data_IF_294402858891
#
_entry.id   IF_294402858891
#
_cell.length_a   1.000
_cell.length_b   1.000
_cell.length_c   1.000
_cell.angle_alpha   90.00
_cell.angle_beta   90.00
_cell.angle_gamma   90.00
#
_symmetry.space_group_name_H-M   'P 1'
#
loop_
_entity.id
_entity.type
_entity.pdbx_description
1 polymer ?
#
# COMPACT_ATOMS: atom_id res chain seq x y z
N UNK A 1 -26.06 34.66 7.45
CA UNK A 1 -24.77 33.68 7.15
C UNK A 1 -24.15 34.55 8.42
N UNK A 2 -23.26 33.66 9.10
CA UNK A 2 -22.43 34.16 9.44
C UNK A 2 -20.74 33.17 9.43
N UNK A 3 -20.56 33.47 7.89
CA UNK A 3 -19.07 32.72 7.47
C UNK A 3 -18.38 33.37 8.44
N UNK A 4 -17.43 32.46 9.55
CA UNK A 4 -16.51 33.01 10.68
C UNK A 4 -15.73 33.84 9.75
N UNK A 5 -14.59 35.14 10.04
CA UNK A 5 -13.78 35.76 9.08
C UNK A 5 -12.18 34.63 9.54
N UNK A 6 -12.53 34.56 10.04
CA UNK A 6 -11.04 33.15 10.84
C UNK A 6 -11.63 31.52 10.89
N UNK A 7 -11.02 30.00 10.50
CA UNK A 7 -10.93 29.25 10.48
C UNK A 7 -11.42 29.12 12.16
N UNK A 8 -11.87 27.79 12.63
CA UNK A 8 -11.60 27.63 14.12
C UNK A 8 -11.45 26.19 14.49
N UNK A 9 -10.80 26.24 15.32
CA UNK A 9 -10.54 23.90 15.40
C UNK A 9 -11.67 23.47 16.68
N UNK A 10 -12.55 22.33 16.66
CA UNK A 10 -12.72 21.93 17.17
C UNK A 10 -12.04 19.79 17.18
N UNK A 11 -12.36 19.56 18.59
CA UNK A 11 -11.76 18.34 19.11
C UNK A 11 -12.95 17.31 19.37
N UNK A 12 -13.44 16.21 18.43
CA UNK A 12 -14.35 15.51 18.67
C UNK A 12 -14.18 14.22 19.00
N UNK A 13 -13.94 14.04 20.21
CA UNK A 13 -13.74 12.57 21.30
C UNK A 13 -15.11 11.22 21.01
N UNK A 14 -14.49 10.47 20.76
CA UNK A 14 -15.64 8.74 20.51
C UNK A 14 -15.90 9.05 22.03
N UNK A 15 -16.73 8.48 22.11
CA UNK A 15 -17.69 8.11 23.36
C UNK A 15 -17.49 7.04 23.73
N UNK A 16 -16.96 6.22 24.95
CA UNK A 16 -16.57 5.11 24.66
C UNK A 16 -17.89 4.41 25.76
N UNK A 17 -19.06 5.27 25.91
CA UNK A 17 -20.33 4.32 26.84
C UNK A 17 -21.71 4.21 25.55
N UNK A 18 -21.02 4.71 24.33
CA UNK A 18 -22.00 4.48 23.64
C UNK A 18 -21.63 3.89 22.28
N UNK A 19 -22.19 2.10 22.30
CA UNK A 19 -22.31 1.36 21.15
C UNK A 19 -23.26 2.10 19.85
N UNK A 20 -22.76 2.62 18.98
CA UNK A 20 -22.97 2.72 18.14
C UNK A 20 -23.95 1.44 17.63
N UNK A 21 -25.12 1.86 17.06
CA UNK A 21 -26.32 0.32 16.55
C UNK A 21 -25.27 0.19 15.15
N UNK A 22 -24.60 0.90 14.83
CA UNK A 22 -24.08 0.83 13.10
C UNK A 22 -23.07 0.01 13.81
N UNK A 23 -22.70 -1.47 13.12
CA UNK A 23 -22.21 -2.63 13.28
C UNK A 23 -20.81 -1.98 13.21
N UNK A 24 -20.22 -1.76 14.77
CA UNK A 24 -18.69 -1.79 14.62
C UNK A 24 -18.12 -2.73 13.28
N UNK A 25 -17.69 -2.29 12.78
CA UNK A 25 -16.40 -3.04 11.45
C UNK A 25 -15.91 -3.78 12.93
N UNK A 26 -15.59 -4.91 12.39
CA UNK A 26 -15.04 -6.26 13.43
C UNK A 26 -13.71 -5.18 13.56
N UNK A 27 -13.35 -5.00 14.93
CA UNK A 27 -12.10 -4.18 14.86
C UNK A 27 -10.71 -5.20 14.27
N UNK A 28 -10.69 -4.96 13.27
CA UNK A 28 -9.79 -5.52 12.27
C UNK A 28 -8.36 -4.86 12.73
N UNK A 29 -7.93 -5.04 13.81
CA UNK A 29 -6.83 -5.48 14.62
C UNK A 29 -6.28 -6.56 14.03
N UNK A 30 -5.98 -6.88 12.56
CA UNK A 30 -5.40 -8.12 11.99
C UNK A 30 -3.63 -7.97 13.00
N UNK A 31 -3.30 -8.32 13.99
CA UNK A 31 -2.41 -8.82 14.84
C UNK A 31 -1.40 -9.32 14.62
N UNK A 32 -0.83 -8.96 12.54
CA UNK A 32 -0.21 -10.06 12.55
C UNK A 32 1.01 -8.86 12.22
N UNK A 33 2.09 -10.02 12.78
CA UNK A 33 3.11 -9.83 12.81
C UNK A 33 3.88 -9.85 11.97
N UNK A 34 4.16 -9.17 11.24
CA UNK A 34 4.75 -9.63 9.37
C UNK A 34 5.91 -9.56 9.45
N UNK A 35 6.86 -10.44 9.07
CA UNK A 35 8.07 -10.23 8.66
C UNK A 35 7.98 -10.31 7.54
N UNK A 36 9.51 -9.98 6.52
CA UNK A 36 9.72 -9.59 5.16
C UNK A 36 10.01 -11.13 4.77
N UNK A 37 9.78 -11.85 3.56
CA UNK A 37 9.85 -13.11 3.06
C UNK A 37 11.16 -13.04 2.75
N UNK A 38 11.54 -14.73 2.51
CA UNK A 38 12.71 -15.27 2.91
C UNK A 38 13.80 -14.58 1.23
N UNK A 39 14.27 -13.81 0.67
CA UNK A 39 14.62 -13.50 -0.62
C UNK A 39 15.22 -14.90 -1.24
N UNK A 40 15.11 -15.08 -2.40
CA UNK A 40 14.81 -16.34 -3.87
C UNK A 40 15.59 -16.17 -4.68
N UNK A 41 16.04 -16.86 -5.42
CA UNK A 41 17.21 -16.95 -6.83
C UNK A 41 16.39 -17.66 -7.74
N UNK A 42 16.30 -16.60 -8.53
CA UNK A 42 15.51 -17.19 -9.73
C UNK A 42 16.62 -18.16 -11.14
N UNK A 43 15.68 -18.28 -11.53
CA UNK A 43 16.32 -19.37 -12.60
C UNK A 43 17.71 -18.70 -13.30
N UNK A 44 17.80 -17.89 -13.19
CA UNK A 44 18.94 -16.63 -14.54
C UNK A 44 19.91 -16.75 -13.47
N UNK A 45 19.66 -17.10 -11.89
CA UNK A 45 20.95 -16.75 -10.97
C UNK A 45 20.46 -15.31 -9.82
N UNK A 46 19.67 -14.43 -10.96
CA UNK A 46 19.45 -13.15 -9.98
C UNK A 46 18.17 -13.08 -8.50
N UNK A 47 18.58 -12.20 -7.74
CA UNK A 47 18.07 -12.11 -6.24
C UNK A 47 16.99 -11.14 -6.65
N UNK A 48 15.83 -12.10 -5.93
CA UNK A 48 14.40 -11.74 -5.85
C UNK A 48 14.30 -11.62 -4.52
N UNK A 49 14.19 -10.04 -4.03
CA UNK A 49 13.52 -9.73 -2.57
C UNK A 49 12.57 -8.72 -2.65
N UNK A 50 11.66 -8.61 -1.29
CA UNK A 50 10.86 -8.11 -1.09
C UNK A 50 11.16 -7.36 -0.31
N UNK A 51 11.41 -5.19 -0.37
CA UNK A 51 11.87 -4.20 -0.02
C UNK A 51 11.02 -3.79 1.08
N UNK A 52 9.71 -3.95 0.87
CA UNK A 52 8.80 -3.49 2.09
C UNK A 52 7.44 -4.73 2.43
N UNK A 53 7.22 -4.25 3.47
CA UNK A 53 6.03 -5.12 3.90
C UNK A 53 4.95 -4.19 3.46
N UNK A 54 4.04 -4.89 2.89
CA UNK A 54 2.77 -4.41 1.73
C UNK A 54 1.16 -4.58 1.97
N UNK A 55 0.71 -3.32 3.08
CA UNK A 55 -1.01 -3.52 3.02
C UNK A 55 -1.42 -3.34 1.56
N UNK A 56 -2.58 -3.89 1.06
CA UNK A 56 -3.65 -3.47 0.37
C UNK A 56 -4.54 -2.37 1.80
N UNK A 57 -4.85 -1.47 0.60
CA UNK A 57 -6.77 -0.70 1.59
C UNK A 57 -7.54 -0.42 0.72
N UNK A 58 -8.90 -1.18 0.90
CA UNK A 58 -9.95 -0.68 0.01
C UNK A 58 -10.75 0.49 0.50
N UNK A 59 -10.19 1.60 -0.19
CA UNK A 59 -10.17 3.18 -0.17
C UNK A 59 -11.69 3.60 -0.88
N UNK A 60 -12.11 2.81 -1.57
CA UNK A 60 -13.57 3.30 -2.53
C UNK A 60 -13.32 4.75 -3.02
N UNK A 61 -14.47 5.17 -3.15
CA UNK A 61 -14.45 6.92 -2.83
C UNK A 61 -13.82 7.58 -2.61
N UNK A 62 -12.64 7.98 -2.77
CA UNK A 62 -11.54 9.12 -2.17
C UNK A 62 -12.02 10.20 -1.21
N UNK A 63 -12.93 10.28 -0.79
CA UNK A 63 -13.70 11.19 -0.55
C UNK A 63 -12.84 12.29 1.38
N UNK A 64 -11.95 11.06 1.84
CA UNK A 64 -11.52 11.70 3.44
C UNK A 64 -10.16 11.50 2.96
N UNK A 65 -9.38 12.34 3.97
CA UNK A 65 -8.05 11.98 4.50
C UNK A 65 -7.94 10.66 5.04
N UNK A 66 -6.71 9.90 4.54
CA UNK A 66 -6.41 8.51 5.00
C UNK A 66 -5.08 8.67 5.98
N UNK A 67 -5.10 8.00 7.06
CA UNK A 67 -4.20 8.27 8.08
C UNK A 67 -3.80 6.59 8.68
N UNK A 68 -2.85 6.34 7.84
CA UNK A 68 -1.64 5.03 8.21
C UNK A 68 -1.38 5.26 9.51
N UNK A 69 -1.12 4.77 10.75
CA UNK A 69 -0.50 4.52 12.03
C UNK A 69 0.28 3.15 12.33
N UNK A 70 1.88 3.22 12.36
CA UNK A 70 2.03 2.18 12.83
C UNK A 70 2.19 1.95 14.38
N UNK A 71 2.29 0.95 15.27
CA UNK A 71 2.26 0.84 16.47
C UNK A 71 3.62 -0.33 16.49
N UNK A 72 5.09 0.16 16.64
CA UNK A 72 5.85 -0.22 17.11
C UNK A 72 6.22 -1.50 18.29
N UNK A 73 6.39 -2.44 18.02
CA UNK A 73 7.21 -3.28 18.88
C UNK A 73 7.40 -2.80 20.69
N UNK A 74 8.25 -2.55 20.29
CA UNK A 74 8.86 -1.24 21.27
C UNK A 74 9.64 -0.13 20.75
N UNK A 75 8.92 1.07 21.30
CA UNK A 75 8.86 2.30 21.19
C UNK A 75 9.86 2.67 21.19
N UNK A 76 10.72 2.31 22.85
CA UNK A 76 11.39 2.86 23.30
C UNK A 76 12.93 2.49 22.73
N UNK A 77 12.96 1.97 21.48
CA UNK A 77 14.32 1.59 20.85
C UNK A 77 14.09 2.52 19.66
N UNK A 78 12.99 3.58 19.54
CA UNK A 78 12.93 4.37 18.40
C UNK A 78 13.15 4.36 17.23
N UNK A 79 12.41 3.08 17.17
CA UNK A 79 12.44 2.58 15.11
C UNK A 79 11.99 3.98 14.51
N UNK A 80 12.71 3.81 13.31
CA UNK A 80 12.50 4.45 12.22
C UNK A 80 12.05 3.90 11.25
N UNK A 81 10.86 3.99 10.51
CA UNK A 81 10.72 3.36 9.17
C UNK A 81 10.33 4.29 8.02
N UNK A 82 10.85 3.48 6.85
CA UNK A 82 10.46 4.22 5.61
C UNK A 82 9.23 3.41 5.12
N UNK A 83 7.98 4.11 4.52
CA UNK A 83 6.95 3.96 3.95
C UNK A 83 6.49 4.69 2.74
N UNK A 84 6.17 3.64 1.91
CA UNK A 84 6.19 4.15 0.17
C UNK A 84 4.20 3.88 0.03
N UNK A 85 3.69 4.64 -0.42
CA UNK A 85 2.41 4.81 -0.73
C UNK A 85 1.81 5.12 -2.56
N UNK A 86 1.22 4.10 -3.11
CA UNK A 86 0.59 4.44 -4.15
C UNK A 86 -0.54 3.49 -5.23
N UNK A 87 -1.33 3.91 -5.35
CA UNK A 87 -2.51 3.85 -5.30
C UNK A 87 -2.62 2.66 -6.87
N UNK A 88 -3.85 1.75 -7.02
CA UNK A 88 -4.12 0.64 -7.98
C UNK A 88 -2.98 -0.28 -8.00
N UNK A 89 -1.51 0.54 -8.29
CA UNK A 89 -0.09 -0.62 -7.87
C UNK A 89 0.93 -0.61 -6.83
N UNK A 90 0.91 -1.41 -6.10
CA UNK A 90 1.89 -1.43 -5.06
C UNK A 90 3.32 -0.59 -5.81
N UNK A 91 3.75 0.30 -4.88
CA UNK A 91 5.32 0.61 -4.74
C UNK A 91 6.26 0.06 -4.81
N UNK A 92 7.09 -0.06 -6.09
CA UNK A 92 8.19 -0.58 -5.80
C UNK A 92 9.63 0.12 -6.21
N UNK A 93 10.18 -0.48 -5.55
CA UNK A 93 11.57 0.35 -4.58
C UNK A 93 12.82 0.06 -5.53
N UNK A 94 13.28 -1.46 -6.41
CA UNK A 94 13.99 -2.16 -7.30
C UNK A 94 13.73 -1.45 -8.26
N UNK A 95 12.97 -0.96 -9.49
CA UNK A 95 13.37 -0.11 -10.15
C UNK A 95 12.22 1.12 -10.82
N UNK A 96 12.46 1.91 -11.47
CA UNK A 96 11.33 2.65 -11.67
C UNK A 96 10.34 1.98 -13.07
N UNK A 97 9.07 1.74 -12.51
CA UNK A 97 8.35 0.72 -13.76
C UNK A 97 7.50 1.68 -14.34
N UNK A 98 7.51 2.97 -14.42
CA UNK A 98 6.66 3.99 -15.17
C UNK A 98 5.38 3.92 -14.94
N UNK A 99 4.37 3.70 -14.00
CA UNK A 99 3.05 3.17 -13.56
C UNK A 99 2.92 4.28 -12.84
N UNK A 100 3.48 5.91 -12.80
CA UNK A 100 3.36 6.98 -11.81
C UNK A 100 3.72 6.91 -10.64
N UNK A 101 3.61 7.67 -9.97
CA UNK A 101 4.48 8.27 -8.83
C UNK A 101 3.87 7.87 -7.18
N UNK A 102 4.69 7.32 -7.01
CA UNK A 102 4.62 7.04 -5.30
C UNK A 102 4.95 8.45 -4.12
N UNK A 103 4.42 8.26 -3.19
CA UNK A 103 4.55 9.06 -2.25
C UNK A 103 5.33 7.86 -1.10
N UNK A 104 6.12 9.17 -0.67
CA UNK A 104 7.30 8.28 0.57
C UNK A 104 7.26 9.42 1.77
N UNK A 105 7.27 8.76 2.93
CA UNK A 105 7.85 9.48 4.43
C UNK A 105 8.65 8.42 5.13
N UNK A 106 9.97 9.37 6.44
CA UNK A 106 10.15 8.60 6.95
C UNK A 106 9.48 8.83 8.48
N UNK A 107 9.18 7.90 9.14
CA UNK A 107 7.83 7.74 10.33
C UNK A 107 9.01 7.04 11.34
N UNK A 108 9.01 8.29 12.82
CA UNK A 108 9.36 9.11 12.61
C UNK A 108 9.52 9.98 11.79
N UNK A 109 9.32 11.47 11.28
CA UNK A 109 10.27 12.23 10.17
C UNK A 109 11.83 12.35 10.69
N UNK A 110 12.33 12.64 11.76
CA UNK A 110 13.44 12.08 12.88
C UNK A 110 13.80 11.13 13.79
N UNK A 111 14.80 10.82 14.33
CA UNK A 111 14.49 9.95 15.53
C UNK A 111 14.70 11.33 16.50
N UNK A 112 14.79 12.32 16.54
CA UNK A 112 15.28 12.94 17.32
C UNK A 112 13.66 13.54 17.89
N UNK A 113 12.38 12.83 17.55
CA UNK A 113 10.88 13.29 18.04
C UNK A 113 11.03 12.19 18.83
N UNK A 114 11.51 11.40 18.95
CA UNK A 114 11.54 10.10 20.18
C UNK A 114 12.57 10.59 21.63
N UNK A 115 11.49 11.53 22.15
CA UNK A 115 11.79 11.86 23.58
C UNK A 115 12.12 10.65 25.03
N UNK A 116 12.82 10.60 25.34
CA UNK A 116 12.93 9.25 26.43
C UNK A 116 12.14 9.17 27.68
N UNK A 117 11.61 10.77 27.21
CA UNK A 117 10.86 11.25 28.70
C UNK A 117 8.82 11.49 28.37
N UNK A 118 8.85 10.96 27.18
CA UNK A 118 6.96 11.22 26.81
C UNK A 118 6.27 9.90 27.55
N UNK A 119 4.91 10.23 27.32
CA UNK A 119 4.07 9.60 27.66
C UNK A 119 4.44 8.89 26.39
N UNK A 120 3.82 6.98 26.61
CA UNK A 120 4.02 6.18 25.34
C UNK A 120 2.43 6.48 24.49
N UNK A 121 1.37 7.41 24.59
CA UNK A 121 0.30 7.56 24.17
C UNK A 121 0.81 9.07 22.99
N UNK A 122 1.57 9.58 23.49
CA UNK A 122 1.95 10.80 22.92
C UNK A 122 3.04 10.37 21.73
N UNK A 123 3.80 9.79 22.47
CA UNK A 123 5.00 9.30 21.13
C UNK A 123 4.62 8.01 20.15
N UNK A 124 3.70 7.37 20.40
CA UNK A 124 2.89 6.75 18.89
C UNK A 124 2.03 8.08 18.37
N UNK A 125 1.70 9.13 18.23
CA UNK A 125 1.94 9.78 17.78
C UNK A 125 2.85 10.38 16.66
N UNK A 126 4.08 10.13 16.73
CA UNK A 126 4.78 10.42 15.98
C UNK A 126 5.04 9.02 14.52
N UNK A 127 4.02 7.96 15.09
CA UNK A 127 4.30 7.18 13.98
C UNK A 127 3.22 7.14 13.72
N UNK A 128 2.38 8.23 12.57
CA UNK A 128 1.21 8.33 11.83
C UNK A 128 1.95 8.94 10.67
N UNK A 129 1.43 8.36 9.79
CA UNK A 129 1.11 9.03 8.55
C UNK A 129 -0.01 9.27 8.25
N UNK A 130 -0.05 10.77 7.39
CA UNK A 130 -1.26 11.87 7.04
C UNK A 130 -1.31 11.73 5.65
N UNK A 131 -2.37 11.61 4.90
CA UNK A 131 -2.43 11.81 3.34
C UNK A 131 -3.74 12.24 3.26
N UNK A 132 -3.70 13.74 3.09
CA UNK A 132 -4.47 15.03 3.00
C UNK A 132 -5.60 14.54 1.82
N UNK A 133 -6.77 14.68 1.15
CA UNK A 133 -7.83 14.54 0.57
C UNK A 133 -7.20 15.08 -0.54
N UNK A 134 -6.78 15.98 -0.62
CA UNK A 134 -6.74 16.75 -1.71
C UNK A 134 -5.55 15.97 -2.98
N UNK A 135 -4.38 15.33 -1.77
CA UNK A 135 -3.50 14.37 -2.25
C UNK A 135 -3.75 13.34 -2.65
N UNK A 136 -4.53 12.64 -1.68
CA UNK A 136 -5.11 10.93 -2.61
C UNK A 136 -5.73 10.86 -3.77
N UNK A 137 -6.58 12.47 -3.96
CA UNK A 137 -7.51 12.44 -4.99
C UNK A 137 -6.65 12.09 -6.23
N UNK A 138 -5.37 13.09 -6.30
CA UNK A 138 -4.43 13.08 -7.47
C UNK A 138 -3.77 12.49 -7.27
N UNK A 139 -3.09 11.39 -6.56
CA UNK A 139 -2.85 10.03 -6.68
C UNK A 139 -3.75 8.72 -8.01
N UNK A 140 -4.66 8.88 -7.26
CA UNK A 140 -6.06 8.55 -7.73
C UNK A 140 -5.63 8.87 -8.98
N UNK A 141 -6.00 9.60 -9.55
CA UNK A 141 -6.56 10.73 -10.59
C UNK A 141 -4.57 10.01 -11.72
N UNK A 142 -3.82 10.46 -11.23
CA UNK A 142 -2.30 10.13 -11.74
C UNK A 142 -2.25 7.98 -12.19
N UNK A 143 -2.60 7.44 -11.18
CA UNK A 143 -2.56 5.94 -11.40
C UNK A 143 -3.70 5.40 -12.40
N UNK A 144 -5.14 6.17 -12.28
CA UNK A 144 -5.74 5.95 -13.28
C UNK A 144 -5.26 5.67 -14.77
N UNK A 145 -4.65 7.20 -14.82
CA UNK A 145 -4.50 7.47 -16.33
C UNK A 145 -3.64 6.62 -16.47
N UNK A 146 -2.27 6.50 -15.78
CA UNK A 146 -0.67 5.47 -16.06
C UNK A 146 -1.98 4.17 -15.89
N UNK A 147 -2.20 3.56 -15.78
CA UNK A 147 -2.86 2.04 -15.27
C UNK A 147 -4.02 1.74 -16.60
N UNK A 148 -4.45 2.68 -17.00
CA UNK A 148 -5.23 3.15 -18.26
C UNK A 148 -5.50 1.97 -19.18
N UNK A 149 -4.23 1.54 -19.60
CA UNK A 149 -3.88 0.49 -20.98
C UNK A 149 -4.36 -1.00 -20.28
N UNK A 150 -4.30 -1.24 -18.79
CA UNK A 150 -4.38 -2.16 -18.41
C UNK A 150 -6.11 -3.39 -17.68
N UNK A 151 -5.78 -4.16 -18.02
CA UNK A 151 -7.40 -4.55 -17.89
C UNK A 151 -7.28 -5.06 -16.34
N UNK A 152 -7.68 -4.24 -15.75
CA UNK A 152 -7.82 -4.13 -13.88
C UNK A 152 -9.52 -4.55 -14.05
N UNK A 153 -9.69 -4.88 -12.83
CA UNK A 153 -11.17 -5.32 -12.19
C UNK A 153 -11.62 -4.07 -11.74
N UNK A 154 -12.74 -3.20 -11.12
CA UNK A 154 -13.52 -1.96 -10.55
C UNK A 154 -12.92 -1.88 -9.31
N UNK A 155 -13.12 -2.84 -8.36
CA UNK A 155 -12.41 -3.31 -7.23
C UNK A 155 -10.64 -3.18 -7.07
N UNK A 156 -10.35 -3.29 -8.24
CA UNK A 156 -8.40 -2.96 -8.52
C UNK A 156 -8.16 -1.45 -8.12
N UNK A 157 -9.42 -0.49 -8.90
CA UNK A 157 -8.93 0.79 -8.73
C UNK A 157 -9.33 1.56 -7.80
N UNK A 158 -10.09 1.12 -6.50
CA UNK A 158 -10.23 1.49 -5.56
C UNK A 158 -9.12 1.57 -4.48
N UNK A 159 -8.13 0.82 -5.01
CA UNK A 159 -7.15 0.17 -4.05
C UNK A 159 -5.97 1.06 -3.88
N UNK A 160 -5.94 1.47 -2.49
CA UNK A 160 -4.57 1.86 -2.02
C UNK A 160 -3.23 0.89 -1.47
N UNK A 161 -2.03 1.14 -1.80
CA UNK A 161 -0.94 0.31 -1.42
C UNK A 161 -0.23 0.88 -0.98
N UNK A 162 -0.12 0.55 0.68
CA UNK A 162 1.30 1.03 1.56
C UNK A 162 2.24 0.46 1.94
N UNK A 163 3.19 0.51 1.61
CA UNK A 163 4.84 -0.48 1.78
C UNK A 163 5.19 0.08 3.00
N UNK A 164 5.78 -0.32 4.20
CA UNK A 164 6.51 0.04 5.18
C UNK A 164 7.70 -1.33 5.17
N UNK A 165 8.97 -0.60 5.77
CA UNK A 165 9.82 -1.10 6.24
C UNK A 165 11.13 -0.45 7.22
N UNK A 166 11.11 -1.32 8.52
CA UNK A 166 11.84 -0.51 9.36
C UNK A 166 13.27 -0.36 8.85
N UNK A 167 14.18 0.80 9.27
CA UNK A 167 15.60 1.26 9.01
C UNK A 167 16.48 0.41 9.63
N UNK A 168 17.58 0.57 8.86
CA UNK A 168 18.89 0.06 9.69
C UNK A 168 19.18 1.42 10.45
N UNK A 169 20.44 0.99 11.10
CA UNK A 169 20.89 2.12 11.50
C UNK A 169 22.07 2.65 10.90
N UNK A 170 22.10 1.99 9.27
CA UNK A 170 22.77 3.18 8.82
C UNK A 170 22.09 4.10 7.44
N UNK A 171 20.39 3.88 7.88
CA UNK A 171 19.92 4.60 7.04
C UNK A 171 19.10 5.70 7.85
N UNK A 172 18.99 5.54 9.62
CA UNK A 172 18.58 6.59 10.31
C UNK A 172 18.41 7.94 10.12
N UNK A 173 17.37 8.54 9.82
CA UNK A 173 17.73 9.96 9.24
C UNK A 173 18.48 10.65 8.11
N UNK A 174 18.43 9.67 6.97
CA UNK A 174 19.38 9.52 6.20
C UNK A 174 18.49 10.56 4.76
N UNK A 175 17.03 10.59 4.64
CA UNK A 175 16.30 11.03 3.77
C UNK A 175 15.07 11.91 4.09
N UNK A 176 15.17 12.79 3.55
CA UNK A 176 14.87 14.32 3.21
C UNK A 176 14.04 14.36 1.75
N UNK A 177 13.25 15.58 1.67
CA UNK A 177 12.45 16.79 0.42
C UNK A 177 13.64 16.47 -0.19
N UNK A 178 14.97 16.86 -0.33
CA UNK A 178 16.10 17.23 -1.53
C UNK A 178 16.86 15.98 -1.59
N UNK A 179 16.73 14.92 -0.19
CA UNK A 179 17.67 13.61 -0.87
C UNK A 179 16.39 12.54 -0.41
N UNK A 180 15.53 12.16 -1.40
CA UNK A 180 14.85 10.92 -1.62
C UNK A 180 15.19 9.65 -1.25
N UNK A 181 14.39 8.66 -1.13
CA UNK A 181 15.42 7.19 -1.01
C UNK A 181 15.67 6.97 -2.49
N UNK A 182 16.43 6.20 -2.78
CA UNK A 182 17.11 5.91 -3.98
C UNK A 182 16.58 4.83 -4.36
N UNK A 183 16.07 4.89 -6.35
CA UNK A 183 15.83 3.85 -7.09
C UNK A 183 16.91 3.58 -7.84
N UNK A 184 17.55 2.27 -7.77
CA UNK A 184 16.96 0.75 -6.83
C UNK A 184 17.34 1.31 -5.49
N UNK A 185 16.62 0.62 -4.55
CA UNK A 185 16.32 0.90 -3.10
C UNK A 185 17.68 -0.30 -2.35
N UNK A 186 18.87 0.38 -2.12
CA UNK A 186 19.86 -0.26 -2.04
C UNK A 186 20.30 -1.36 -0.79
N UNK A 187 18.99 -1.43 -0.22
CA UNK A 187 19.27 -2.21 1.19
C UNK A 187 18.15 -3.65 1.26
N UNK A 188 18.55 -4.37 1.00
CA UNK A 188 18.38 -5.79 1.01
C UNK A 188 17.64 -6.57 2.45
N UNK A 189 17.87 -5.76 3.50
CA UNK A 189 18.68 -6.81 4.67
C UNK A 189 16.67 -7.14 5.73
N UNK A 190 17.41 -8.40 6.10
CA UNK A 190 15.79 -8.89 6.48
C UNK A 190 15.30 -8.41 7.70
N UNK A 191 14.04 -7.89 7.91
CA UNK A 191 14.13 -6.77 8.90
C UNK A 191 13.17 -8.23 10.45
N UNK A 192 13.55 -8.23 11.49
CA UNK A 192 12.90 -9.47 11.91
C UNK A 192 11.70 -8.88 13.36
N UNK A 193 11.91 -7.69 12.73
CA UNK A 193 11.58 -7.30 14.24
C UNK A 193 10.21 -6.05 13.59
N UNK A 194 8.68 -5.99 13.58
CA UNK A 194 7.78 -5.29 12.54
C UNK A 194 6.78 -4.53 13.72
N UNK A 195 6.54 -3.26 13.21
CA UNK A 195 4.81 -2.76 13.72
C UNK A 195 4.20 -3.00 13.48
N UNK A 196 3.12 -3.30 14.41
CA UNK A 196 1.69 -3.34 13.97
C UNK A 196 1.19 -2.16 13.13
N UNK A 197 -0.22 -2.48 12.48
CA UNK A 197 -0.34 -1.19 11.29
C UNK A 197 -2.36 -1.32 11.64
N UNK A 198 -2.59 -0.04 11.74
CA UNK A 198 -3.84 0.08 11.77
C UNK A 198 -4.07 1.34 10.59
N UNK A 199 -5.05 1.50 9.99
CA UNK A 199 -5.56 2.99 9.22
C UNK A 199 -7.36 3.03 9.52
N UNK A 200 -7.30 4.22 9.35
CA UNK A 200 -9.16 4.93 9.21
C UNK A 200 -8.83 6.18 8.44
N UNK A 201 -10.20 6.34 7.60
CA UNK A 201 -10.42 7.55 7.16
C UNK A 201 -11.43 8.57 8.24
N UNK A 202 -10.84 9.32 8.65
CA UNK A 202 -11.88 10.13 8.99
C UNK A 202 -11.68 11.65 8.44
N UNK A 203 -13.51 12.12 8.91
CA UNK A 203 -13.99 13.06 8.22
C UNK A 203 -14.89 14.05 9.32
N UNK A 204 -13.87 14.88 8.92
CA UNK A 204 -15.31 16.02 9.30
C UNK A 204 -16.51 16.56 8.80
N UNK A 205 -17.30 16.99 9.64
CA UNK A 205 -18.82 16.86 9.32
C UNK A 205 -19.50 18.27 10.37
N UNK A 206 -20.21 18.66 9.12
CA UNK A 206 -21.29 20.08 9.61
C UNK A 206 -22.62 19.43 9.02
N UNK A 207 -23.32 20.07 9.96
CA UNK A 207 -24.92 20.10 9.56
C UNK A 207 -25.64 21.81 9.67
N UNK A 208 -25.74 22.19 7.97
CA UNK A 208 -26.36 23.12 7.46
C UNK A 208 -27.45 23.71 8.47
N UNK A 209 -28.02 24.68 8.66
CA UNK A 209 -28.46 25.71 9.33
C UNK A 209 -30.06 25.21 8.86
N UNK A 210 -30.70 24.54 9.55
CA UNK A 210 -32.18 24.16 9.02
C UNK A 210 -32.13 22.79 7.82
N UNK A 211 -30.88 22.32 7.49
CA UNK A 211 -30.81 21.51 6.80
C UNK A 211 -30.68 19.76 7.50
N UNK A 212 -31.07 18.99 6.65
CA UNK A 212 -31.04 17.45 7.36
C UNK A 212 -29.76 16.58 6.94
N UNK A 213 -28.92 16.84 6.13
CA UNK A 213 -27.64 16.42 5.80
C UNK A 213 -26.59 16.32 6.08
N UNK A 214 -25.62 15.55 6.65
CA UNK A 214 -24.63 15.94 6.58
C UNK A 214 -23.30 16.02 5.53
N UNK A 215 -22.91 17.21 5.69
CA UNK A 215 -21.86 17.83 4.58
C UNK A 215 -20.37 18.25 4.83
N UNK A 216 -19.19 17.80 4.64
CA UNK A 216 -17.82 18.07 4.52
C UNK A 216 -17.42 19.62 4.10
N UNK A 217 -18.11 20.32 3.72
CA UNK A 217 -17.66 21.85 2.82
C UNK A 217 -17.00 22.49 3.66
N UNK A 218 -15.96 22.86 3.64
CA UNK A 218 -15.62 23.82 4.32
C UNK A 218 -15.16 23.47 6.07
N UNK A 219 -14.55 22.32 5.94
CA UNK A 219 -14.24 21.02 7.38
C UNK A 219 -13.33 20.72 6.89
N UNK A 220 -12.09 20.71 7.44
CA UNK A 220 -11.12 19.66 7.16
C UNK A 220 -10.20 19.07 8.45
N UNK A 221 -9.63 17.36 8.58
CA UNK A 221 -9.38 17.26 9.40
C UNK A 221 -7.52 17.32 9.48
N UNK A 222 -7.66 18.05 10.78
CA UNK A 222 -6.03 18.21 11.29
C UNK A 222 -5.18 16.55 11.50
N UNK A 223 -4.01 16.97 11.37
CA UNK A 223 -2.63 16.07 11.50
C UNK A 223 -2.47 15.33 12.89
N UNK A 224 -3.47 15.95 13.90
CA UNK A 224 -3.43 15.86 15.72
C UNK A 224 -4.71 14.83 15.72
N UNK A 225 -5.62 14.34 14.66
CA UNK A 225 -6.61 12.82 14.66
C UNK A 225 -5.99 11.57 15.00
N UNK A 226 -5.98 11.33 16.01
CA UNK A 226 -6.06 9.76 16.41
C UNK A 226 -7.26 8.64 16.38
N UNK A 227 -7.24 7.62 16.56
CA UNK A 227 -8.51 6.68 16.33
C UNK A 227 -9.22 7.27 17.38
N UNK A 228 -9.18 7.50 18.30
CA UNK A 228 -9.96 8.00 19.65
C UNK A 228 -10.70 9.43 19.51
N UNK A 229 -9.65 10.45 18.87
CA UNK A 229 -10.06 11.82 18.95
C UNK A 229 -9.78 12.46 17.26
N UNK A 230 -11.31 12.91 16.73
CA UNK A 230 -10.66 14.03 15.59
C UNK A 230 -10.74 15.07 15.54
N UNK A 231 -9.96 16.12 15.12
CA UNK A 231 -9.02 17.46 15.15
C UNK A 231 -9.95 17.75 13.87
N UNK A 232 -10.88 18.99 14.08
CA UNK A 232 -11.31 19.46 12.90
C UNK A 232 -11.20 20.81 12.77
N UNK A 233 -10.59 21.66 11.36
CA UNK A 233 -10.55 22.80 11.46
C UNK A 233 -11.82 23.53 10.25
N UNK A 234 -12.85 23.85 10.60
CA UNK A 234 -14.18 24.39 10.19
C UNK A 234 -14.53 26.12 9.96
N UNK A 235 -14.56 26.47 9.12
CA UNK A 235 -15.48 27.76 8.44
C UNK A 235 -16.89 28.07 8.97
N UNK A 236 -17.70 26.87 9.25
CA UNK A 236 -18.91 27.32 9.20
C UNK A 236 -19.19 27.42 10.62
N UNK A 237 -20.42 28.24 11.68
CA UNK A 237 -20.74 27.66 13.20
C UNK A 237 -21.65 27.38 12.92
N UNK A 238 -22.03 25.71 12.98
CA UNK A 238 -23.02 25.17 13.64
C UNK A 238 -23.22 23.47 14.23
N UNK A 239 -23.59 22.43 13.65
CA UNK A 239 -23.55 21.49 14.48
C UNK A 239 -22.83 20.45 13.70
N UNK A 240 -21.51 20.04 14.66
CA UNK A 240 -20.29 19.27 14.08
C UNK A 240 -20.51 17.89 14.83
N UNK A 241 -19.74 16.81 13.84
CA UNK A 241 -19.67 15.51 13.83
C UNK A 241 -18.95 14.84 13.10
N UNK A 242 -18.07 13.82 13.51
CA UNK A 242 -16.78 13.32 13.10
C UNK A 242 -17.45 11.74 12.53
N UNK A 243 -17.14 11.11 11.11
CA UNK A 243 -17.42 9.92 10.56
C UNK A 243 -15.93 9.74 10.61
N UNK A 244 -15.85 8.49 10.96
CA UNK A 244 -14.57 7.40 11.10
C UNK A 244 -14.27 6.29 10.20
N UNK A 245 -14.35 5.61 9.08
CA UNK A 245 -14.44 4.50 8.03
C UNK A 245 -13.13 4.11 8.47
N UNK A 246 -13.29 2.66 9.09
CA UNK A 246 -11.98 1.87 9.52
C UNK A 246 -11.37 1.34 8.42
N UNK A 247 -10.60 1.17 7.86
CA UNK A 247 -10.06 0.05 6.47
C UNK A 247 -9.00 -0.88 7.23
N UNK A 248 -9.56 -1.72 6.83
CA UNK A 248 -9.08 -3.11 7.23
C UNK A 248 -8.03 -3.17 6.15
N UNK A 249 -6.22 -3.53 7.15
CA UNK A 249 -5.15 -3.81 6.41
C UNK A 249 -5.41 -5.42 6.02
N UNK A 250 -5.36 -5.60 5.19
CA UNK A 250 -5.08 -7.13 4.18
C UNK A 250 -3.29 -6.89 3.84
N UNK A 251 -2.71 -7.55 4.58
CA UNK A 251 -1.17 -7.84 4.14
C UNK A 251 -0.48 -8.61 3.45
N UNK A 252 -0.34 -8.55 2.11
CA UNK A 252 -0.15 -8.89 0.76
C UNK A 252 1.33 -8.98 1.01
N UNK A 253 1.89 -10.48 0.66
CA UNK A 253 2.93 -11.26 1.01
C UNK A 253 3.91 -11.95 -0.22
N UNK A 254 3.48 -12.06 -1.26
CA UNK A 254 3.74 -12.57 -2.84
C UNK A 254 3.31 -11.85 -3.58
N UNK A 255 3.90 -10.07 -3.71
CA UNK A 255 3.50 -9.15 -4.59
C UNK A 255 4.78 -9.56 -5.90
N UNK A 256 6.60 -10.00 -5.42
CA UNK A 256 7.38 -10.14 -6.49
C UNK A 256 6.93 -11.75 -7.23
N UNK A 257 6.56 -12.85 -6.24
CA UNK A 257 6.65 -14.30 -6.48
C UNK A 257 5.07 -14.69 -7.32
N UNK A 258 4.59 -13.74 -6.86
CA UNK A 258 2.71 -13.48 -7.24
C UNK A 258 2.49 -13.19 -9.47
N UNK A 259 3.45 -11.74 -9.34
CA UNK A 259 3.08 -11.29 -11.04
C UNK A 259 4.31 -11.30 -10.94
N UNK A 260 5.83 -11.54 -10.62
CA UNK A 260 6.75 -12.36 -11.80
C UNK A 260 6.11 -13.61 -12.73
N UNK A 261 5.78 -13.09 -13.35
CA UNK A 261 5.32 -14.17 -14.82
C UNK A 261 6.22 -15.57 -14.91
N UNK A 262 7.05 -15.71 -13.96
CA UNK A 262 8.01 -17.32 -14.12
C UNK A 262 7.25 -18.28 -14.40
N UNK A 263 5.54 -18.37 -14.46
CA UNK A 263 4.74 -19.23 -14.66
C UNK A 263 4.78 -19.12 -16.26
N UNK A 264 4.47 -18.08 -16.95
CA UNK A 264 4.85 -17.19 -18.41
C UNK A 264 5.96 -17.84 -19.01
N UNK A 265 7.30 -17.95 -18.35
CA UNK A 265 8.31 -18.03 -18.99
C UNK A 265 8.59 -20.12 -19.29
N UNK A 266 7.63 -20.74 -18.10
CA UNK A 266 7.64 -22.19 -18.24
C UNK A 266 6.60 -22.89 -19.02
N UNK A 267 5.72 -21.82 -19.15
CA UNK A 267 4.66 -22.10 -20.23
C UNK A 267 5.00 -21.98 -21.61
N UNK A 268 6.09 -21.01 -22.09
CA UNK A 268 6.60 -20.38 -23.64
C UNK A 268 7.54 -22.03 -23.99
N UNK A 269 8.24 -21.89 -22.71
CA UNK A 269 9.48 -22.83 -22.87
C UNK A 269 8.67 -24.58 -22.78
N UNK A 270 7.59 -25.37 -21.63
CA UNK A 270 6.88 -26.08 -22.60
C UNK A 270 6.13 -26.59 -23.85
N UNK A 271 5.43 -24.91 -24.32
CA UNK A 271 5.14 -25.12 -25.60
C UNK A 271 5.53 -25.51 -26.46
N UNK A 272 7.37 -24.75 -26.46
CA UNK A 272 8.28 -24.87 -27.58
C UNK A 272 8.99 -26.52 -27.73
N UNK A 273 9.17 -26.85 -26.32
CA UNK A 273 9.70 -27.77 -26.53
C UNK A 273 9.32 -29.37 -26.89
N UNK A 274 7.52 -29.16 -26.43
CA UNK A 274 6.35 -30.14 -27.22
C UNK A 274 6.39 -29.85 -28.20
N UNK A 275 6.09 -28.76 -29.06
CA UNK A 275 6.15 -28.49 -30.30
C UNK A 275 7.70 -28.76 -31.25
N UNK A 276 8.69 -28.61 -30.75
CA UNK A 276 10.14 -29.38 -31.26
C UNK A 276 10.42 -31.11 -31.14
N UNK A 277 9.24 -31.33 -30.14
CA UNK A 277 8.79 -32.87 -30.23
C UNK A 277 8.15 -33.71 -31.11
N UNK A 278 6.80 -32.81 -31.01
CA UNK A 278 6.04 -33.11 -32.36
C UNK A 278 6.63 -33.00 -33.63
N UNK A 279 7.44 -32.31 -33.68
CA UNK A 279 8.34 -32.26 -34.98
C UNK A 279 9.00 -33.29 -35.56
N UNK A 280 10.20 -33.31 -34.67
CA UNK A 280 10.86 -34.59 -34.93
C UNK A 280 10.13 -35.68 -34.70
N UNK A 281 9.16 -36.25 -34.58
CA UNK A 281 8.11 -37.45 -34.48
C UNK A 281 7.56 -37.18 -35.65
N UNK A 282 7.26 -36.62 -36.22
CA UNK A 282 6.74 -36.36 -37.73
C UNK A 282 7.75 -36.28 -38.72
N UNK A 283 8.89 -35.98 -38.28
CA UNK A 283 9.91 -35.65 -39.36
C UNK A 283 10.31 -37.16 -39.53
N UNK A 284 10.54 -38.38 -38.08
CA UNK A 284 10.91 -39.46 -38.15
C UNK A 284 10.10 -40.83 -38.92
N UNK A 285 8.59 -40.08 -38.75
CA UNK A 285 7.76 -40.86 -39.14
C UNK A 285 7.93 -40.65 -40.77
N UNK A 286 7.43 -39.38 -41.31
CA UNK A 286 7.74 -39.58 -42.97
C UNK A 286 9.08 -40.04 -43.13
N UNK A 287 9.59 -40.01 -42.69
CA UNK A 287 11.28 -40.57 -43.22
C UNK A 287 11.55 -41.96 -43.07
N UNK A 288 10.32 -42.38 -41.96
CA UNK A 288 10.56 -43.78 -41.94
C UNK A 288 9.80 -44.53 -43.02
N UNK A 289 8.15 -43.53 -43.60
CA UNK A 289 7.50 -43.71 -44.68
C UNK A 289 8.14 -43.67 -46.06
N UNK A 290 9.05 -43.10 -46.64
CA UNK A 290 9.83 -42.74 -47.45
C UNK A 290 10.11 -43.60 -47.71
N UNK A 291 11.26 -44.19 -46.37
CA UNK A 291 12.47 -45.72 -46.34
C UNK A 291 11.90 -47.10 -46.75
N UNK A 292 10.30 -46.79 -46.45
CA UNK A 292 9.47 -48.21 -46.47
C UNK A 292 8.97 -48.05 -47.47
N UNK A 293 8.99 -47.17 -48.41
CA UNK A 293 8.46 -46.94 -49.67
C UNK A 293 9.32 -47.50 -50.49
N UNK A 294 10.59 -46.30 -50.55
CA UNK A 294 12.04 -46.54 -51.54
C UNK A 294 12.56 -48.46 -51.62
N UNK A 295 12.04 -48.79 -50.06
CA UNK A 295 12.54 -50.56 -50.16
C UNK A 295 11.59 -51.47 -50.95
N UNK A 296 10.47 -50.73 -51.51
CA UNK A 296 9.54 -51.34 -51.93
C UNK A 296 9.48 -51.23 -53.69
N UNK A 297 10.42 -50.43 -53.60
CA UNK A 297 10.06 -49.66 -55.46
C UNK A 297 11.71 -50.66 -56.17
N UNK A 298 13.05 -51.01 -55.38
CA UNK A 298 14.13 -51.97 -55.57
C UNK A 298 13.74 -53.39 -55.57
N UNK A 299 13.37 -53.83 -56.37
CA UNK A 299 13.59 -55.48 -56.80
C UNK A 299 15.03 -55.99 -56.74
N UNK A 300 15.50 -56.77 -56.01
CA UNK A 300 16.93 -57.53 -56.38
C UNK A 300 17.36 -58.42 -57.89
#
# INVERSE_FOLDING_TARGET
MSNTSSPFVITLKKDENVSSSIPNPSIGIEEQHLTLPDPVVAVDGSLVYQPLILHRFDVGNTENTFVFQLHPTDIGACPQYLVAVRFVIPPNLRFDDGLGRYLWSMIPSSTTKCKPNGNGEEALLNYVYYIDREVLVELKAEALKQTAHMKLRAEELSVLYIGYRQLTTKELDRYSSENPPPVPYPYIDQINNTARVSAFMPSCLHLALGGAEWRKDGCKVLPSSNLGEVACECTHLTTFGAASLHASPHADFPYITDKTDLTHFSICHTITDIAITYACILVWHITGQIYKVNRKVLPS
#
